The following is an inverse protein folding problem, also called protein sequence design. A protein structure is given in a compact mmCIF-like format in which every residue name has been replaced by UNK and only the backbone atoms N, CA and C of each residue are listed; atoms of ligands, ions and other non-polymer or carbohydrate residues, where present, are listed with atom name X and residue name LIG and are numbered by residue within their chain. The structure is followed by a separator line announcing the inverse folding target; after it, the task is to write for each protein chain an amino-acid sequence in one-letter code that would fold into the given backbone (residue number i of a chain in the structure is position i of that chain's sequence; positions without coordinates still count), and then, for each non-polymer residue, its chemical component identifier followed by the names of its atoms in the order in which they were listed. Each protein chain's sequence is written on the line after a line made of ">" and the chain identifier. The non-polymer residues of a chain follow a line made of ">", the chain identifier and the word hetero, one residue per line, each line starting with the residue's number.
data_IF_469033778742
#
_entry.id   IF_469033778742
#
_cell.length_a   1.000
_cell.length_b   1.000
_cell.length_c   1.000
_cell.angle_alpha   90.00
_cell.angle_beta   90.00
_cell.angle_gamma   90.00
#
_symmetry.space_group_name_H-M   'P 1'
#
loop_
_entity.id
_entity.type
_entity.pdbx_description
1 polymer ?
#
# COMPACT_ATOMS: atom_id res chain seq x y z
N UNK A 1 0.47 2.87 39.58
CA UNK A 1 0.72 1.57 38.91
C UNK A 1 -0.02 0.40 39.18
N UNK A 2 -0.69 0.11 37.69
CA UNK A 2 -1.49 -0.63 36.89
C UNK A 2 -0.89 -1.66 36.12
N UNK A 3 -0.28 -2.61 35.67
CA UNK A 3 0.08 -2.95 34.79
C UNK A 3 -0.87 -3.83 34.28
N UNK A 4 -1.90 -3.76 33.58
CA UNK A 4 -2.96 -4.59 33.18
C UNK A 4 -1.92 -5.73 31.71
N UNK A 5 -1.34 -6.93 32.26
CA UNK A 5 -0.97 -7.59 31.27
C UNK A 5 -1.91 -8.12 30.09
N UNK A 6 -1.74 -7.48 28.92
CA UNK A 6 -2.37 -8.22 27.22
C UNK A 6 -2.09 -9.43 27.53
N UNK A 7 -3.30 -9.95 27.99
CA UNK A 7 -3.32 -11.59 27.58
C UNK A 7 -3.49 -11.95 25.97
N UNK A 8 -2.55 -12.12 25.06
CA UNK A 8 -2.77 -12.36 23.94
C UNK A 8 -2.98 -13.57 24.10
N UNK A 9 -4.08 -14.33 23.35
CA UNK A 9 -4.23 -15.66 22.98
C UNK A 9 -3.44 -15.88 21.66
N UNK A 10 -2.60 -16.69 22.33
CA UNK A 10 -1.57 -17.70 20.98
C UNK A 10 -2.52 -18.72 20.85
N UNK A 11 -3.28 -18.53 19.70
CA UNK A 11 -4.26 -19.79 19.16
C UNK A 11 -2.78 -20.29 18.57
N UNK A 12 -2.29 -21.33 18.99
CA UNK A 12 -1.17 -22.78 18.26
C UNK A 12 -2.48 -23.51 17.82
N UNK A 13 -2.50 -24.30 16.97
CA UNK A 13 -2.72 -25.22 16.15
C UNK A 13 -2.14 -26.43 16.38
N UNK A 14 -2.78 -27.45 17.66
CA UNK A 14 -2.04 -28.30 17.69
C UNK A 14 -1.65 -29.42 17.06
N UNK A 15 -3.10 -29.70 16.61
CA UNK A 15 -3.28 -31.02 15.82
C UNK A 15 -4.23 -30.90 14.78
N UNK A 16 -3.97 -31.51 13.40
CA UNK A 16 -5.05 -31.28 12.28
C UNK A 16 -5.27 -32.56 11.81
N UNK A 17 -6.67 -33.18 12.37
CA UNK A 17 -7.30 -34.34 11.98
C UNK A 17 -8.15 -34.26 10.47
N UNK A 18 -8.33 -35.37 10.32
CA UNK A 18 -8.98 -35.11 8.67
C UNK A 18 -9.10 -37.05 8.29
N UNK A 19 -10.10 -37.06 7.84
CA UNK A 19 -10.31 -38.14 7.15
C UNK A 19 -9.70 -38.20 5.53
N UNK A 20 -9.06 -38.58 5.41
CA UNK A 20 -8.18 -38.04 3.77
C UNK A 20 -8.81 -39.41 2.98
N UNK A 21 -9.51 -40.39 3.71
CA UNK A 21 -9.69 -41.41 2.34
C UNK A 21 -11.44 -40.73 2.14
N UNK A 22 -11.24 -40.31 1.12
CA UNK A 22 -12.57 -39.78 0.52
C UNK A 22 -14.01 -41.30 -0.22
N UNK A 23 -14.64 -41.22 0.16
CA UNK A 23 -15.70 -42.16 -0.25
C UNK A 23 -16.01 -42.19 -1.76
N UNK A 24 -16.31 -43.21 -2.53
CA UNK A 24 -16.80 -43.03 -3.72
C UNK A 24 -17.84 -41.73 -4.12
N UNK A 25 -18.51 -41.69 -3.42
CA UNK A 25 -19.90 -40.47 -3.72
C UNK A 25 -19.14 -39.38 -3.33
N UNK A 26 -17.91 -38.65 -2.77
CA UNK A 26 -17.22 -38.18 -1.92
C UNK A 26 -16.61 -37.42 -3.39
N UNK A 27 -15.73 -38.62 -4.38
CA UNK A 27 -14.77 -38.43 -5.31
C UNK A 27 -15.64 -37.71 -6.13
N UNK A 28 -17.20 -38.14 -6.81
CA UNK A 28 -17.94 -37.74 -7.50
C UNK A 28 -18.51 -36.46 -7.28
N UNK A 29 -18.37 -36.33 -6.09
CA UNK A 29 -18.25 -34.64 -5.95
C UNK A 29 -17.52 -33.76 -5.57
N UNK A 30 -16.23 -34.45 -5.70
CA UNK A 30 -15.02 -33.34 -5.18
C UNK A 30 -14.19 -32.49 -6.24
N UNK A 31 -15.19 -31.71 -7.01
CA UNK A 31 -14.59 -31.33 -8.09
C UNK A 31 -13.34 -30.22 -7.95
N UNK A 32 -12.59 -30.41 -7.91
CA UNK A 32 -11.16 -29.36 -7.12
C UNK A 32 -11.28 -27.85 -8.24
N UNK A 33 -12.06 -26.91 -7.73
CA UNK A 33 -12.02 -25.70 -8.77
C UNK A 33 -11.04 -25.09 -8.94
N UNK A 34 -9.85 -25.40 -8.08
CA UNK A 34 -8.51 -25.14 -8.29
C UNK A 34 -7.14 -25.75 -7.48
N UNK A 35 -6.11 -25.68 -8.15
CA UNK A 35 -5.05 -25.87 -7.78
C UNK A 35 -4.67 -25.26 -6.14
N UNK A 36 -4.07 -26.20 -5.04
CA UNK A 36 -3.30 -25.43 -3.64
C UNK A 36 -3.18 -24.03 -4.36
N UNK A 37 -2.69 -23.33 -3.91
CA UNK A 37 -1.38 -22.17 -3.91
C UNK A 37 -0.66 -22.47 -3.25
N UNK A 38 0.73 -22.25 -4.04
CA UNK A 38 2.01 -21.97 -3.20
C UNK A 38 2.55 -20.76 -2.86
N UNK A 39 2.92 -21.14 -1.43
CA UNK A 39 3.59 -19.42 -0.93
C UNK A 39 4.68 -19.45 -2.06
N UNK A 40 5.14 -17.73 -1.81
CA UNK A 40 6.33 -17.54 -2.58
C UNK A 40 7.22 -17.84 -1.40
N UNK A 41 8.54 -18.05 -2.55
CA UNK A 41 9.85 -18.72 -1.48
C UNK A 41 10.02 -17.39 -0.65
N UNK A 42 10.98 -17.80 0.36
CA UNK A 42 11.50 -16.60 1.12
C UNK A 42 12.99 -16.07 0.40
N UNK A 43 13.47 -16.16 -0.09
CA UNK A 43 14.37 -15.01 -0.54
C UNK A 43 14.05 -14.36 -1.32
N UNK A 44 13.35 -15.25 -2.11
CA UNK A 44 12.80 -13.96 -3.16
C UNK A 44 11.63 -13.16 -3.05
N UNK A 45 10.42 -13.25 -1.13
CA UNK A 45 9.97 -12.35 -0.69
C UNK A 45 11.18 -11.22 -0.08
N UNK A 46 11.82 -11.99 0.75
CA UNK A 46 13.12 -10.67 1.09
C UNK A 46 13.41 -9.67 -0.41
N UNK A 47 13.85 -10.14 -0.87
CA UNK A 47 14.33 -9.30 -2.13
C UNK A 47 13.50 -8.03 -2.40
N UNK A 48 12.13 -9.08 -2.48
CA UNK A 48 10.87 -8.11 -2.93
C UNK A 48 10.75 -7.14 -2.08
N UNK A 49 10.27 -7.49 -0.82
CA UNK A 49 10.37 -6.14 0.23
C UNK A 49 11.55 -5.15 0.10
N UNK A 50 12.47 -5.63 0.08
CA UNK A 50 14.02 -4.92 0.40
C UNK A 50 13.77 -3.81 -0.62
N UNK A 51 13.00 -4.34 -2.38
CA UNK A 51 13.30 -3.80 -3.37
C UNK A 51 11.67 -2.10 -3.02
N UNK A 52 10.84 -2.92 -2.14
CA UNK A 52 9.67 -2.06 -2.02
C UNK A 52 10.15 -1.30 -0.95
N UNK A 53 10.55 -1.43 0.01
CA UNK A 53 11.27 -0.41 0.86
C UNK A 53 11.69 0.90 0.37
N UNK A 54 12.64 0.54 -0.62
CA UNK A 54 13.36 1.39 -1.89
C UNK A 54 12.39 2.01 -2.46
N UNK A 55 10.98 1.73 -2.31
CA UNK A 55 10.19 2.69 -3.29
C UNK A 55 10.33 2.59 -5.00
N UNK A 56 10.76 1.21 -4.88
CA UNK A 56 10.74 0.80 -6.46
C UNK A 56 9.93 0.16 -6.98
N UNK A 57 9.16 0.78 -8.31
CA UNK A 57 7.92 0.54 -9.07
C UNK A 57 7.75 -1.11 -9.38
N UNK A 58 6.41 -1.18 -8.65
CA UNK A 58 6.31 -3.34 -8.52
C UNK A 58 6.75 -3.96 -10.10
N UNK A 59 6.37 -3.10 -11.66
CA UNK A 59 6.84 -3.58 -12.96
C UNK A 59 8.51 -3.69 -13.04
N UNK A 60 9.06 -2.77 -12.15
CA UNK A 60 10.63 -3.22 -11.96
C UNK A 60 11.13 -4.27 -11.31
N UNK A 61 10.58 -4.13 -9.84
CA UNK A 61 10.19 -4.92 -9.53
C UNK A 61 10.15 -6.61 -9.72
N UNK A 62 9.47 -6.99 -10.52
CA UNK A 62 9.17 -8.04 -11.09
C UNK A 62 10.40 -8.43 -12.10
N UNK A 63 10.49 -7.30 -13.01
CA UNK A 63 11.83 -8.02 -13.97
C UNK A 63 12.95 -8.44 -13.05
N UNK A 64 13.11 -7.25 -12.23
CA UNK A 64 14.64 -7.91 -11.34
C UNK A 64 14.28 -9.14 -10.68
N UNK A 65 12.95 -9.67 -9.95
CA UNK A 65 12.77 -10.90 -9.68
C UNK A 65 13.13 -12.07 -10.60
N UNK A 66 12.57 -11.81 -11.83
CA UNK A 66 12.90 -12.66 -12.61
C UNK A 66 14.51 -12.83 -13.36
N UNK A 67 15.09 -11.36 -13.37
CA UNK A 67 16.58 -11.63 -13.53
C UNK A 67 17.55 -12.71 -12.67
N UNK A 68 17.30 -12.10 -11.00
CA UNK A 68 17.45 -12.71 -10.18
C UNK A 68 17.36 -14.42 -10.03
N UNK A 69 16.04 -14.93 -10.05
CA UNK A 69 15.91 -16.09 -10.93
C UNK A 69 16.37 -16.99 -12.01
N UNK A 70 16.71 -16.36 -13.13
CA UNK A 70 17.65 -16.72 -14.25
C UNK A 70 19.04 -16.87 -13.09
N UNK A 71 19.60 -16.14 -12.73
CA UNK A 71 21.06 -16.01 -12.11
C UNK A 71 20.83 -17.34 -11.18
N UNK A 72 20.26 -17.35 -10.28
CA UNK A 72 20.48 -18.70 -8.98
C UNK A 72 19.65 -19.89 -8.95
N UNK A 73 18.61 -19.83 -9.78
CA UNK A 73 17.31 -20.68 -9.72
C UNK A 73 17.06 -21.48 -11.17
N UNK A 74 17.93 -21.23 -12.70
CA UNK A 74 17.77 -21.39 -13.77
C UNK A 74 16.18 -21.25 -13.96
N UNK A 75 15.52 -22.03 -14.95
CA UNK A 75 14.48 -21.89 -15.45
C UNK A 75 13.42 -22.60 -14.56
N UNK A 76 12.93 -22.96 -14.00
CA UNK A 76 12.34 -23.41 -12.91
C UNK A 76 11.29 -22.62 -12.43
N UNK A 77 10.19 -23.01 -12.36
CA UNK A 77 8.75 -22.06 -11.68
C UNK A 77 8.89 -21.91 -10.64
N UNK A 78 9.28 -23.09 -10.05
CA UNK A 78 8.73 -23.07 -7.98
C UNK A 78 8.99 -25.18 -8.09
N UNK A 79 9.30 -25.07 -6.91
CA UNK A 79 9.40 -26.33 -6.65
C UNK A 79 8.02 -26.80 -5.88
N UNK A 80 8.01 -28.27 -5.11
CA UNK A 80 6.73 -28.84 -4.67
C UNK A 80 6.18 -28.02 -3.39
N UNK A 81 6.83 -27.00 -3.23
CA UNK A 81 6.49 -26.45 -1.71
C UNK A 81 6.63 -25.04 -2.15
N UNK A 82 7.16 -24.50 -2.70
CA UNK A 82 6.92 -23.10 -3.19
C UNK A 82 7.23 -22.74 -4.98
N UNK A 83 6.72 -21.45 -4.77
CA UNK A 83 6.42 -20.62 -5.96
C UNK A 83 7.98 -19.62 -6.49
N UNK A 84 8.67 -19.64 -7.07
CA UNK A 84 9.45 -18.65 -7.56
C UNK A 84 9.06 -17.36 -8.00
N UNK A 85 7.89 -17.29 -9.16
CA UNK A 85 7.29 -16.21 -9.28
C UNK A 85 6.16 -15.13 -8.86
N UNK A 86 6.23 -14.05 -8.57
CA UNK A 86 5.79 -13.21 -8.03
C UNK A 86 4.03 -13.46 -8.86
N UNK A 87 2.90 -13.34 -8.06
CA UNK A 87 1.80 -13.99 -8.86
C UNK A 87 1.25 -12.42 -8.13
N UNK A 88 0.14 -11.73 -8.93
CA UNK A 88 -0.80 -10.56 -8.11
C UNK A 88 -1.34 -10.94 -7.12
N UNK A 89 -1.24 -11.97 -6.69
CA UNK A 89 -1.88 -12.28 -5.01
C UNK A 89 -0.86 -11.89 -4.46
N UNK A 90 0.81 -12.49 -4.61
CA UNK A 90 1.91 -12.02 -3.87
C UNK A 90 2.02 -10.43 -3.52
N UNK A 91 1.50 -9.51 -4.58
CA UNK A 91 1.70 -8.50 -4.63
C UNK A 91 1.00 -7.55 -2.93
N UNK A 92 -0.60 -8.25 -3.19
CA UNK A 92 -1.42 -8.15 -2.26
C UNK A 92 -0.30 -8.07 -0.91
N UNK A 93 -0.23 -9.13 -0.71
CA UNK A 93 0.55 -9.90 0.55
C UNK A 93 1.71 -8.60 1.06
N UNK A 94 2.11 -8.58 0.00
CA UNK A 94 3.57 -7.94 0.06
C UNK A 94 2.82 -5.90 0.24
N UNK A 95 2.23 -5.99 -0.29
CA UNK A 95 1.65 -4.14 -0.02
C UNK A 95 1.24 -4.38 1.54
N UNK A 96 0.56 -5.09 2.11
CA UNK A 96 0.11 -5.65 3.25
C UNK A 96 0.75 -5.49 4.29
N UNK A 97 2.28 -6.25 4.50
CA UNK A 97 2.97 -6.33 4.92
C UNK A 97 3.89 -5.17 5.26
N UNK A 98 4.15 -4.37 3.94
CA UNK A 98 4.61 -2.95 4.14
C UNK A 98 3.88 -2.02 4.77
N UNK A 99 2.65 -2.17 4.92
CA UNK A 99 1.65 -0.92 5.77
C UNK A 99 1.55 -1.27 6.85
N UNK A 100 1.63 -2.34 7.28
CA UNK A 100 1.35 -2.99 8.37
C UNK A 100 3.16 -2.54 9.28
N UNK A 101 4.41 -2.91 8.62
CA UNK A 101 5.53 -1.66 8.96
C UNK A 101 5.59 -0.48 9.17
N UNK A 102 4.63 -0.08 8.23
CA UNK A 102 4.11 1.72 7.90
C UNK A 102 3.30 2.03 9.06
N UNK A 103 2.75 0.99 10.16
CA UNK A 103 1.88 1.39 11.03
C UNK A 103 0.30 2.17 10.50
N UNK A 104 -0.02 1.10 9.11
CA UNK A 104 -1.20 1.31 8.82
C UNK A 104 -2.12 0.60 9.10
N UNK A 105 -2.93 0.49 9.57
CA UNK A 105 -4.13 -0.40 10.17
C UNK A 105 -4.91 -0.91 9.23
N UNK A 106 -4.64 -1.97 8.74
CA UNK A 106 -5.59 -3.11 7.40
C UNK A 106 -6.41 -3.53 8.37
N UNK A 107 -7.21 -3.63 9.05
CA UNK A 107 -8.26 -4.27 9.77
C UNK A 107 -9.57 -2.79 9.56
N UNK A 108 -9.05 -1.32 9.78
CA UNK A 108 -10.06 -0.33 9.27
C UNK A 108 -10.38 0.83 8.12
N UNK A 109 -11.22 0.41 7.50
CA UNK A 109 -11.62 1.48 6.03
C UNK A 109 -10.43 2.50 5.87
N UNK A 110 -9.91 3.09 4.79
CA UNK A 110 -9.03 4.01 4.44
C UNK A 110 -9.51 4.99 5.16
N UNK A 111 -11.16 5.52 4.78
CA UNK A 111 -11.43 6.92 5.38
C UNK A 111 -11.28 6.88 7.18
N UNK A 112 -11.47 5.77 7.73
CA UNK A 112 -11.46 5.85 9.46
C UNK A 112 -9.82 6.11 9.26
N UNK A 113 -9.05 5.67 8.61
CA UNK A 113 -7.85 5.45 8.88
C UNK A 113 -7.00 7.22 8.53
N UNK A 114 -7.74 7.83 7.77
CA UNK A 114 -7.53 9.60 6.79
C UNK A 114 -8.21 9.66 8.22
N UNK A 115 -9.64 10.23 8.66
CA UNK A 115 -10.35 10.65 10.05
C UNK A 115 -9.48 10.54 11.75
N UNK A 116 -8.40 9.23 11.47
CA UNK A 116 -7.46 9.24 12.46
C UNK A 116 -6.34 10.12 12.60
N UNK A 117 -5.67 10.15 11.48
CA UNK A 117 -4.48 10.62 11.15
C UNK A 117 -4.81 12.31 10.69
N UNK A 118 -5.80 12.93 10.68
CA UNK A 118 -6.41 14.54 10.24
C UNK A 118 -6.95 15.23 10.96
N UNK A 119 -8.11 14.31 11.54
CA UNK A 119 -9.01 15.15 12.16
C UNK A 119 -9.26 14.82 14.01
N UNK A 120 -8.83 13.69 14.00
CA UNK A 120 -9.24 13.40 15.32
C UNK A 120 -8.52 14.24 16.44
N UNK A 121 -9.04 14.36 17.58
CA UNK A 121 -9.17 15.13 18.68
C UNK A 121 -7.23 14.94 18.95
N UNK A 122 -6.79 13.78 19.42
CA UNK A 122 -5.34 13.79 19.36
C UNK A 122 -4.98 12.90 18.23
N UNK A 123 -4.68 13.34 17.08
CA UNK A 123 -4.02 12.86 15.27
C UNK A 123 -3.31 11.94 15.73
N UNK A 124 -3.13 10.67 14.93
CA UNK A 124 -2.07 10.16 15.07
C UNK A 124 -1.76 9.07 13.56
N UNK A 125 -0.76 10.22 13.23
CA UNK A 125 -0.55 9.76 11.67
C UNK A 125 0.51 8.56 11.84
N UNK A 126 0.89 7.62 10.70
CA UNK A 126 2.00 7.16 10.84
C UNK A 126 3.46 7.25 10.99
N UNK A 127 3.38 8.94 10.43
CA UNK A 127 4.62 10.03 10.36
C UNK A 127 4.64 10.93 11.00
N UNK A 128 5.06 11.83 11.92
CA UNK A 128 4.83 12.93 12.33
C UNK A 128 4.87 14.03 11.02
N UNK A 129 5.76 13.59 9.73
CA UNK A 129 5.82 14.17 9.00
C UNK A 129 4.59 14.67 8.06
N UNK A 130 3.01 13.48 8.15
CA UNK A 130 1.98 13.94 7.33
C UNK A 130 1.14 14.82 8.22
N UNK A 131 1.48 15.22 9.65
CA UNK A 131 0.91 16.44 10.37
C UNK A 131 1.87 17.55 9.87
N UNK A 132 3.19 17.75 9.70
CA UNK A 132 3.11 19.21 9.48
C UNK A 132 3.07 19.24 7.46
N UNK A 133 3.07 18.23 6.43
CA UNK A 133 2.72 18.47 5.29
C UNK A 133 1.39 18.82 5.38
N UNK A 134 0.42 18.36 6.09
CA UNK A 134 -0.77 18.59 6.03
C UNK A 134 -1.43 19.84 5.77
N UNK A 135 -1.42 20.09 4.43
CA UNK A 135 -1.78 21.71 4.41
C UNK A 135 -3.62 22.12 4.89
N UNK A 136 -4.50 20.79 4.05
CA UNK A 136 -5.92 20.60 3.96
C UNK A 136 -6.20 19.26 4.32
N UNK A 137 -7.12 19.38 4.76
CA UNK A 137 -7.93 17.60 4.89
C UNK A 137 -9.87 18.27 4.84
N UNK A 138 -10.45 17.99 4.11
CA UNK A 138 -11.85 17.40 3.80
C UNK A 138 -12.20 15.96 3.69
N UNK A 139 -12.88 15.20 4.56
CA UNK A 139 -13.70 13.76 4.21
C UNK A 139 -14.47 13.83 3.23
N UNK A 140 -14.78 12.30 3.00
CA UNK A 140 -16.17 12.45 2.24
C UNK A 140 -17.04 11.81 3.11
N UNK A 141 -17.91 12.85 3.01
CA UNK A 141 -18.78 13.13 4.26
C UNK A 141 -20.08 13.20 3.75
N UNK A 142 -21.55 12.97 4.35
CA UNK A 142 -22.71 13.67 3.74
C UNK A 142 -23.11 14.75 5.05
N UNK A 143 -23.47 15.61 4.34
CA UNK A 143 -23.76 17.08 5.19
C UNK A 143 -25.50 16.73 5.31
N UNK A 144 -25.72 17.46 6.55
CA UNK A 144 -26.99 18.10 7.14
C UNK A 144 -28.17 18.26 5.93
N UNK A 145 -27.37 19.50 4.96
CA UNK A 145 -28.33 19.13 3.72
C UNK A 145 -28.22 18.19 2.64
N UNK A 146 -28.37 17.18 3.05
CA UNK A 146 -28.25 16.18 1.76
C UNK A 146 -27.11 15.92 0.78
N UNK A 147 -26.34 17.05 0.69
CA UNK A 147 -25.34 16.45 0.02
C UNK A 147 -24.19 16.20 0.80
N UNK A 148 -23.83 15.53 -0.90
CA UNK A 148 -22.12 14.52 -0.06
C UNK A 148 -21.12 16.14 0.00
N UNK A 149 -19.58 16.10 0.69
CA UNK A 149 -19.00 16.43 0.87
C UNK A 149 -17.80 15.50 -0.05
N UNK A 150 -17.48 16.60 -0.72
CA UNK A 150 -15.85 15.27 -2.00
C UNK A 150 -14.72 15.38 -0.82
N UNK A 151 -14.27 14.14 -0.97
CA UNK A 151 -12.71 14.40 -0.40
C UNK A 151 -11.70 15.21 -0.93
N UNK A 152 -11.18 15.62 -0.27
CA UNK A 152 -9.77 16.57 -0.54
C UNK A 152 -8.76 16.71 0.46
N UNK A 153 -7.41 16.35 0.06
CA UNK A 153 -6.16 16.22 0.83
C UNK A 153 -5.14 17.04 0.00
N UNK A 154 -4.46 18.13 0.97
CA UNK A 154 -3.51 18.64 0.30
C UNK A 154 -2.23 18.52 0.82
N UNK A 155 -1.07 18.03 0.72
CA UNK A 155 0.11 17.99 1.36
C UNK A 155 1.05 18.60 0.88
N UNK A 156 1.47 19.21 1.58
CA UNK A 156 3.39 19.76 1.01
C UNK A 156 4.38 20.14 2.14
N UNK A 157 5.21 19.31 2.31
CA UNK A 157 6.32 18.99 2.93
C UNK A 157 6.68 20.15 3.35
N UNK A 158 7.25 20.73 4.44
CA UNK A 158 8.10 22.30 4.62
C UNK A 158 9.26 22.70 3.58
N UNK A 159 10.01 21.59 3.32
CA UNK A 159 10.87 21.76 1.87
C UNK A 159 10.15 22.01 1.06
N UNK A 160 9.07 21.27 0.82
CA UNK A 160 8.67 22.01 -0.72
C UNK A 160 7.46 23.10 -0.94
N UNK A 161 7.01 23.53 0.77
CA UNK A 161 6.59 24.78 0.86
C UNK A 161 7.67 25.97 0.49
N UNK A 162 9.00 25.88 0.98
CA UNK A 162 10.31 26.58 0.64
C UNK A 162 10.62 26.81 -0.70
N UNK A 163 10.85 25.27 -1.54
CA UNK A 163 10.56 25.24 -2.73
C UNK A 163 9.51 25.66 -3.79
N UNK A 164 8.46 26.28 -3.03
CA UNK A 164 7.40 27.11 -3.81
C UNK A 164 7.90 28.32 -3.84
N UNK A 165 8.14 28.67 -2.92
CA UNK A 165 8.87 30.27 -2.75
C UNK A 165 9.74 30.38 -3.84
N UNK A 166 10.78 30.00 -3.59
CA UNK A 166 12.03 29.99 -4.31
C UNK A 166 11.42 29.64 -5.97
N UNK A 167 11.05 28.50 -5.83
CA UNK A 167 11.25 28.48 -7.48
C UNK A 167 9.45 28.55 -8.13
N UNK A 168 8.99 28.51 -7.63
CA UNK A 168 7.13 29.00 -7.95
C UNK A 168 6.63 30.54 -7.83
N UNK A 169 7.00 30.97 -6.44
CA UNK A 169 6.87 32.53 -6.56
C UNK A 169 6.96 33.31 -7.87
N UNK A 170 6.32 33.80 -8.70
CA UNK A 170 6.55 35.09 -9.75
C UNK A 170 7.01 33.97 -10.78
N UNK A 171 6.88 32.75 -10.47
CA UNK A 171 7.01 31.87 -12.21
C UNK A 171 6.05 30.88 -11.97
N UNK A 172 6.44 30.20 -13.19
CA UNK A 172 5.44 29.31 -13.84
C UNK A 172 5.42 27.74 -12.92
N UNK A 173 4.28 27.62 -12.67
CA UNK A 173 3.77 26.71 -11.54
C UNK A 173 3.09 25.79 -12.40
N UNK A 174 2.91 24.42 -12.75
CA UNK A 174 3.20 23.32 -13.41
C UNK A 174 2.20 22.28 -13.03
N UNK A 175 1.26 21.79 -13.27
CA UNK A 175 0.16 20.41 -12.47
C UNK A 175 0.07 19.08 -13.54
N UNK A 176 0.87 18.18 -12.96
CA UNK A 176 0.69 17.12 -13.47
C UNK A 176 -0.52 16.73 -12.88
N UNK A 177 -1.40 15.74 -13.69
CA UNK A 177 -2.81 15.26 -13.46
C UNK A 177 -2.07 13.66 -13.49
N UNK A 178 -2.62 12.89 -12.29
CA UNK A 178 -2.22 11.44 -12.77
C UNK A 178 -3.39 10.72 -12.18
N UNK A 179 -4.20 10.22 -13.69
CA UNK A 179 -5.53 9.57 -13.40
C UNK A 179 -4.91 7.66 -12.49
N UNK A 180 -5.13 7.25 -11.32
CA UNK A 180 -5.13 6.15 -10.48
C UNK A 180 -6.41 5.38 -10.82
N UNK A 181 -6.32 4.18 -11.92
CA UNK A 181 -7.13 3.06 -11.81
C UNK A 181 -7.11 2.53 -10.42
N UNK A 182 -7.71 3.31 -9.56
CA UNK A 182 -8.00 2.12 -8.10
C UNK A 182 -9.57 1.82 -8.14
N UNK A 183 -9.60 0.88 -7.20
CA UNK A 183 -11.13 0.73 -6.93
C UNK A 183 -11.74 2.30 -6.28
N UNK A 184 -11.20 2.80 -5.83
CA UNK A 184 -11.47 4.17 -5.01
C UNK A 184 -11.16 5.57 -6.79
N UNK A 185 -11.58 5.63 -6.88
CA UNK A 185 -11.48 7.22 -7.95
C UNK A 185 -11.13 7.80 -7.13
N UNK A 186 -9.68 7.86 -6.71
CA UNK A 186 -9.16 8.97 -6.27
C UNK A 186 -7.96 9.98 -7.37
N UNK A 187 -8.23 10.97 -7.46
CA UNK A 187 -7.16 11.33 -8.25
C UNK A 187 -6.27 12.40 -7.82
N UNK A 188 -5.27 12.30 -8.17
CA UNK A 188 -4.18 12.78 -7.69
C UNK A 188 -3.15 14.37 -8.43
N UNK A 189 -3.00 15.10 -8.23
CA UNK A 189 -2.84 16.46 -8.86
C UNK A 189 -1.19 16.80 -8.16
N UNK A 190 0.09 16.97 -8.84
CA UNK A 190 1.29 16.70 -8.26
C UNK A 190 1.30 18.00 -8.86
N UNK A 191 1.75 19.21 -8.31
CA UNK A 191 2.16 20.74 -8.45
C UNK A 191 3.80 20.46 -8.46
N UNK A 192 4.44 21.24 -10.08
CA UNK A 192 5.81 21.00 -9.83
C UNK A 192 5.89 22.63 -10.15
N UNK A 193 7.44 23.18 -9.87
CA UNK A 193 8.59 23.58 -10.60
C UNK A 193 9.30 23.83 -11.11
N UNK A 194 9.62 24.59 -12.45
CA UNK A 194 11.48 24.24 -12.68
C UNK A 194 12.43 25.22 -11.82
N UNK A 195 13.70 24.12 -11.39
CA UNK A 195 14.19 24.97 -10.75
C UNK A 195 15.90 25.53 -11.74
N UNK A 196 16.90 25.85 -11.08
CA UNK A 196 17.36 26.63 -11.98
C UNK A 196 17.81 25.88 -13.00
N UNK A 197 18.03 24.44 -12.91
CA UNK A 197 18.59 23.55 -13.43
C UNK A 197 17.82 22.89 -14.63
N UNK A 198 16.31 23.26 -15.13
CA UNK A 198 15.70 23.18 -15.25
C UNK A 198 14.56 21.34 -15.49
N UNK A 199 14.48 21.45 -13.77
CA UNK A 199 14.61 19.84 -13.72
C UNK A 199 12.82 20.14 -12.70
N UNK A 200 12.12 19.70 -13.04
CA UNK A 200 10.59 19.85 -11.88
C UNK A 200 10.80 19.25 -10.71
N UNK A 201 10.43 19.75 -10.00
CA UNK A 201 10.61 19.76 -8.43
C UNK A 201 9.35 19.68 -7.67
N UNK A 202 8.89 18.28 -7.25
CA UNK A 202 7.46 18.51 -6.52
C UNK A 202 7.62 19.53 -5.28
N UNK A 203 6.53 20.47 -5.71
CA UNK A 203 5.49 21.84 -4.76
C UNK A 203 4.87 21.25 -3.79
N UNK A 204 4.07 19.60 -4.01
CA UNK A 204 2.86 19.23 -3.41
C UNK A 204 1.99 18.61 -4.28
N UNK A 205 1.06 17.72 -3.45
CA UNK A 205 0.11 17.13 -3.89
C UNK A 205 -1.37 17.13 -3.67
N UNK A 206 -2.00 17.21 -4.33
CA UNK A 206 -3.51 17.35 -3.98
C UNK A 206 -4.03 15.90 -4.59
N UNK A 207 -4.92 15.59 -3.52
CA UNK A 207 -5.80 14.13 -3.52
C UNK A 207 -7.30 14.48 -3.21
N UNK A 208 -7.86 14.02 -4.68
CA UNK A 208 -9.74 14.55 -4.34
C UNK A 208 -10.66 13.30 -4.83
N UNK A 209 -11.68 13.03 -4.59
CA UNK A 209 -12.66 12.33 -5.34
C UNK A 209 -13.25 12.60 -6.36
N UNK A 210 -13.13 11.97 -7.33
CA UNK A 210 -14.23 12.47 -8.63
C UNK A 210 -15.46 12.45 -7.74
#
# INVERSE_FOLDING_TARGET
>A
MHNELNNSIIVAVIELSGIFDHSTACQEQTEMVRDPRLPLDLAIRDLVLNLLRQNIPMHIVHSKCKEHMKENLGSHQGDKIHCFFLTSYDSTSLYRTLARERGISQCSAAEENLKFWFQAKHPKPPSALLTMACLHYQPHELLANGCESRFKLIISTPQQQEAAWCYGHQKQVLMDLTFGFSSSRVLLGILLAMDENKCGIPLGFILFSA
#
